data_IF_893534697841
#
_entry.id   IF_893534697841
#
_cell.length_a   1.000
_cell.length_b   1.000
_cell.length_c   1.000
_cell.angle_alpha   90.00
_cell.angle_beta   90.00
_cell.angle_gamma   90.00
#
_symmetry.space_group_name_H-M   'P 1'
#
loop_
_entity.id
_entity.type
_entity.pdbx_description
1 polymer ?
#
# COMPACT_ATOMS: atom_id res chain seq x y z
N UNK A 1 30.28 -33.69 0.41
CA UNK A 1 29.04 -33.58 -0.14
C UNK A 1 27.74 -33.11 0.61
N UNK A 2 27.61 -34.09 1.72
CA UNK A 2 26.74 -33.80 2.91
C UNK A 2 26.75 -32.62 3.78
N UNK A 3 28.17 -32.23 3.96
CA UNK A 3 28.07 -30.79 4.51
C UNK A 3 27.55 -29.31 3.61
N UNK A 4 27.63 -29.54 2.41
CA UNK A 4 27.39 -28.41 1.53
C UNK A 4 25.56 -28.24 1.37
N UNK A 5 24.94 -29.49 1.84
CA UNK A 5 23.87 -29.54 1.76
C UNK A 5 23.03 -29.23 2.95
N UNK A 6 23.87 -29.31 4.09
CA UNK A 6 23.57 -29.19 5.35
C UNK A 6 23.61 -27.36 5.16
N UNK A 7 24.91 -26.74 4.75
CA UNK A 7 25.04 -24.95 4.64
C UNK A 7 23.70 -24.65 3.56
N UNK A 8 23.33 -25.22 2.64
CA UNK A 8 22.47 -24.61 1.87
C UNK A 8 21.15 -24.87 2.38
N UNK A 9 20.83 -25.83 3.07
CA UNK A 9 19.44 -25.86 4.31
C UNK A 9 19.45 -24.91 5.11
N UNK A 10 20.32 -24.47 6.27
CA UNK A 10 20.63 -23.13 6.85
C UNK A 10 20.51 -22.03 6.39
N UNK A 11 20.84 -22.27 5.10
CA UNK A 11 20.92 -20.06 4.14
C UNK A 11 19.82 -20.30 4.02
N UNK A 12 18.67 -21.59 3.75
CA UNK A 12 17.51 -21.61 2.98
C UNK A 12 16.63 -20.97 4.21
N UNK A 13 16.85 -21.48 5.24
CA UNK A 13 15.62 -21.00 6.50
C UNK A 13 16.30 -19.80 7.04
N UNK A 14 17.56 -19.39 7.10
CA UNK A 14 17.45 -18.02 7.54
C UNK A 14 17.29 -16.62 6.54
N UNK A 15 16.95 -17.12 4.96
CA UNK A 15 16.85 -16.84 4.20
C UNK A 15 14.92 -16.26 4.32
N UNK A 16 14.48 -17.57 4.38
CA UNK A 16 13.35 -17.31 4.82
C UNK A 16 12.84 -16.75 6.24
N UNK A 17 13.53 -16.80 7.40
CA UNK A 17 13.12 -15.71 8.61
C UNK A 17 13.29 -14.72 7.92
N UNK A 18 14.50 -14.31 7.27
CA UNK A 18 14.52 -12.71 7.08
C UNK A 18 13.28 -11.87 6.08
N UNK A 19 12.52 -12.97 5.42
CA UNK A 19 11.95 -12.70 4.43
C UNK A 19 10.69 -12.62 5.38
N UNK A 20 10.51 -13.71 6.33
CA UNK A 20 9.25 -13.46 7.59
C UNK A 20 9.23 -12.44 8.45
N UNK A 21 10.59 -11.60 8.60
CA UNK A 21 10.37 -10.36 8.98
C UNK A 21 10.02 -9.27 8.18
N UNK A 22 9.98 -9.28 6.96
CA UNK A 22 9.66 -8.31 5.99
C UNK A 22 11.22 -7.30 5.81
N UNK A 23 12.17 -7.46 5.98
CA UNK A 23 13.81 -6.87 5.81
C UNK A 23 13.90 -6.73 4.26
N UNK A 24 12.87 -7.31 3.20
CA UNK A 24 13.10 -7.31 1.64
C UNK A 24 13.05 -6.07 1.76
N UNK A 25 11.76 -5.34 2.21
CA UNK A 25 11.20 -4.13 1.89
C UNK A 25 12.32 -2.79 1.84
N UNK A 26 12.94 -3.39 2.79
CA UNK A 26 13.88 -1.96 2.70
C UNK A 26 14.94 -1.22 1.51
N UNK A 27 15.10 -0.82 0.95
CA UNK A 27 16.45 -0.23 0.35
C UNK A 27 17.49 0.11 0.91
N UNK A 28 17.31 0.08 2.61
CA UNK A 28 18.61 0.26 3.40
C UNK A 28 18.42 -1.00 4.36
N UNK A 29 17.53 -2.22 4.51
CA UNK A 29 17.63 -3.18 5.52
C UNK A 29 18.07 -4.47 5.24
N UNK A 30 18.43 -4.83 3.98
CA UNK A 30 18.86 -6.16 3.29
C UNK A 30 20.34 -5.24 2.25
N UNK A 31 21.57 -6.22 3.10
CA UNK A 31 22.66 -5.83 1.92
C UNK A 31 22.57 -6.03 0.64
N UNK A 32 22.60 -5.39 -0.30
CA UNK A 32 22.32 -5.31 -1.99
C UNK A 32 22.64 -6.94 -2.46
N UNK A 33 23.53 -7.49 -2.23
CA UNK A 33 24.07 -8.78 -2.62
C UNK A 33 22.56 -9.61 -2.02
N UNK A 34 21.96 -9.48 -0.57
CA UNK A 34 21.10 -10.82 -0.21
C UNK A 34 19.49 -10.06 -1.21
N UNK A 35 19.86 -9.18 -1.51
CA UNK A 35 18.12 -8.73 -2.11
C UNK A 35 17.43 -9.22 -3.23
N UNK A 36 18.41 -10.10 -4.32
CA UNK A 36 17.90 -10.65 -5.42
C UNK A 36 17.50 -12.06 -4.64
N UNK A 37 18.72 -12.54 -3.84
CA UNK A 37 17.99 -14.11 -2.71
C UNK A 37 16.77 -14.15 -2.38
N UNK A 38 16.51 -12.53 -1.61
CA UNK A 38 15.14 -12.64 -1.08
C UNK A 38 13.86 -12.21 -1.70
N UNK A 39 14.64 -11.82 -2.87
CA UNK A 39 13.00 -11.28 -3.57
C UNK A 39 12.65 -12.32 -4.62
N UNK A 40 13.73 -13.44 -4.81
CA UNK A 40 13.41 -14.57 -5.35
C UNK A 40 12.49 -15.84 -4.86
N UNK A 41 12.45 -15.63 -3.56
CA UNK A 41 11.52 -15.98 -2.81
C UNK A 41 9.75 -16.48 -3.23
N UNK A 42 9.17 -17.08 -2.97
CA UNK A 42 7.51 -17.47 -3.61
C UNK A 42 7.22 -16.45 -2.42
N UNK A 43 7.73 -16.52 -0.89
CA UNK A 43 6.85 -15.83 -0.18
C UNK A 43 7.29 -14.19 0.07
N UNK A 44 8.14 -14.00 -0.26
CA UNK A 44 8.87 -12.73 -0.67
C UNK A 44 8.00 -11.74 -0.15
N UNK A 45 6.84 -11.52 -1.39
CA UNK A 45 6.11 -10.73 -2.29
C UNK A 45 5.06 -10.57 -0.89
N UNK A 46 4.27 -11.54 -0.49
CA UNK A 46 3.01 -11.65 0.56
C UNK A 46 3.43 -11.13 1.96
N UNK A 47 5.04 -11.49 1.89
CA UNK A 47 5.27 -11.41 3.41
C UNK A 47 5.91 -9.93 3.18
N UNK A 48 6.30 -9.10 2.52
CA UNK A 48 6.49 -7.50 2.28
C UNK A 48 5.20 -7.01 2.50
N UNK A 49 4.38 -7.51 1.91
CA UNK A 49 3.25 -6.45 1.56
C UNK A 49 2.45 -6.51 3.25
N UNK A 50 2.24 -8.21 4.11
CA UNK A 50 1.91 -8.32 5.41
C UNK A 50 2.54 -7.36 6.57
N UNK A 51 3.98 -7.08 6.14
CA UNK A 51 4.44 -5.86 6.93
C UNK A 51 4.34 -4.96 6.83
N UNK A 52 4.41 -4.44 5.07
CA UNK A 52 4.31 -2.77 5.18
C UNK A 52 2.48 -2.82 5.25
N UNK A 53 1.84 -3.46 5.72
CA UNK A 53 0.29 -3.42 6.16
C UNK A 53 0.10 -2.77 7.50
N UNK A 54 0.93 -3.94 8.34
CA UNK A 54 1.37 -4.09 9.94
C UNK A 54 1.75 -2.89 10.22
N UNK A 55 2.67 -1.72 9.06
CA UNK A 55 3.18 -0.79 9.84
C UNK A 55 2.56 0.40 9.21
N UNK A 56 1.52 0.36 8.49
CA UNK A 56 0.52 1.32 8.22
C UNK A 56 -0.62 1.73 9.14
N UNK A 57 -0.83 0.71 9.43
CA UNK A 57 -1.81 0.00 10.84
C UNK A 57 -1.19 0.98 12.19
N UNK A 58 0.01 0.51 12.31
CA UNK A 58 0.57 0.74 13.64
C UNK A 58 0.66 2.21 13.39
N UNK A 59 0.96 2.87 12.56
CA UNK A 59 1.34 4.38 12.08
C UNK A 59 -0.02 5.12 12.46
N UNK A 60 -1.20 4.68 11.57
CA UNK A 60 -2.50 5.45 11.74
C UNK A 60 -2.90 5.12 13.33
N UNK A 61 -3.04 3.96 14.31
CA UNK A 61 -3.01 3.93 15.58
C UNK A 61 -2.44 5.16 16.43
N UNK A 62 -1.12 4.76 15.81
CA UNK A 62 -0.24 5.92 16.92
C UNK A 62 -0.84 7.38 16.86
N UNK A 63 -0.55 7.48 15.70
CA UNK A 63 -1.00 8.98 15.84
C UNK A 63 -3.11 8.92 15.99
N UNK A 64 -3.73 8.00 16.00
CA UNK A 64 -5.21 8.11 16.27
C UNK A 64 -5.35 8.10 18.18
N UNK A 65 -3.63 7.64 18.79
CA UNK A 65 -3.52 6.92 19.87
C UNK A 65 -3.56 8.58 20.29
N UNK A 66 -2.62 9.48 20.01
CA UNK A 66 -1.98 10.91 20.22
C UNK A 66 -3.41 11.55 19.86
N UNK A 67 -4.34 11.47 19.23
CA UNK A 67 -5.49 12.52 18.71
C UNK A 67 -6.45 12.37 20.43
N UNK A 68 -6.51 10.99 20.88
CA UNK A 68 -7.57 10.55 21.56
C UNK A 68 -6.68 10.72 23.39
N UNK A 69 -5.18 10.65 23.77
CA UNK A 69 -4.53 10.75 24.97
C UNK A 69 -4.46 12.21 25.65
N UNK A 70 -4.62 13.43 24.91
CA UNK A 70 -4.37 14.93 24.81
C UNK A 70 -5.58 15.23 24.21
N UNK A 71 -6.45 16.02 25.17
CA UNK A 71 -7.22 17.12 24.68
C UNK A 71 -6.34 18.49 24.23
N UNK A 72 -5.91 18.96 23.13
CA UNK A 72 -4.86 19.83 22.00
C UNK A 72 -3.73 18.97 21.54
N UNK A 73 -3.41 17.90 21.11
CA UNK A 73 -2.28 17.77 20.36
C UNK A 73 -1.95 18.24 19.27
N UNK A 74 -3.06 18.84 18.43
CA UNK A 74 -3.34 19.42 17.53
C UNK A 74 -2.88 18.53 15.91
N UNK A 75 -2.70 17.14 16.08
CA UNK A 75 -2.77 16.21 15.17
C UNK A 75 -4.12 16.24 13.86
N UNK A 76 -3.35 16.06 12.86
CA UNK A 76 -4.65 16.80 12.10
C UNK A 76 -4.86 15.20 10.64
N UNK A 77 -5.62 15.53 9.90
CA UNK A 77 -5.30 14.77 9.01
C UNK A 77 -4.13 15.15 7.75
N UNK A 78 -3.23 16.03 8.01
CA UNK A 78 -2.36 16.29 7.28
C UNK A 78 -1.19 15.63 8.02
N UNK A 79 -1.26 15.36 9.01
CA UNK A 79 0.15 14.43 9.86
C UNK A 79 -0.53 12.98 9.68
N UNK A 80 -1.62 12.62 9.25
CA UNK A 80 -2.00 11.25 8.52
C UNK A 80 -1.12 11.30 7.68
N UNK A 81 -1.72 11.83 6.42
CA UNK A 81 -1.56 11.86 4.99
C UNK A 81 0.36 12.03 5.08
N UNK A 82 0.83 12.78 5.80
CA UNK A 82 2.21 13.22 6.07
C UNK A 82 3.30 11.55 6.70
N UNK A 83 2.56 10.92 7.66
CA UNK A 83 2.86 9.56 7.90
C UNK A 83 2.77 8.51 6.59
N UNK A 84 1.73 8.31 5.85
CA UNK A 84 1.64 7.46 5.14
C UNK A 84 2.30 7.64 4.17
N UNK A 85 3.25 9.07 3.76
CA UNK A 85 3.73 8.92 2.18
C UNK A 85 5.24 8.06 2.76
N UNK A 86 5.48 7.54 3.98
CA UNK A 86 6.71 7.12 4.36
C UNK A 86 6.68 5.42 3.30
N UNK A 87 5.61 5.09 3.73
CA UNK A 87 5.26 3.75 2.78
C UNK A 87 5.27 3.53 1.29
N UNK A 88 5.31 4.26 0.58
CA UNK A 88 4.63 4.39 -1.23
C UNK A 88 5.93 4.00 -1.68
N UNK A 89 7.19 4.16 -1.11
CA UNK A 89 8.52 3.43 -2.08
C UNK A 89 8.44 2.31 -1.49
N UNK A 90 8.33 1.39 -0.34
CA UNK A 90 7.87 0.12 -0.02
C UNK A 90 6.93 -0.64 -0.73
N UNK A 91 5.74 0.07 -1.26
CA UNK A 91 4.31 -0.24 -2.22
C UNK A 91 4.74 -0.19 -3.59
N UNK A 92 6.14 0.43 -3.86
CA UNK A 92 6.17 0.96 -5.45
C UNK A 92 7.68 -0.65 -5.54
N UNK A 93 8.04 -0.51 -4.47
CA UNK A 93 9.62 -1.77 -4.42
C UNK A 93 8.39 -3.11 -4.83
N UNK A 94 7.19 -3.85 -3.76
CA UNK A 94 6.26 -4.43 -4.28
C UNK A 94 5.96 -5.02 -5.87
N UNK A 95 5.63 -3.82 -6.46
CA UNK A 95 5.53 -4.08 -8.01
C UNK A 95 6.68 -4.49 -8.68
N UNK A 96 7.84 -4.73 -7.96
CA UNK A 96 8.68 -5.33 -8.64
C UNK A 96 9.56 -6.52 -8.98
N UNK A 97 8.81 -7.37 -8.15
CA UNK A 97 8.49 -8.52 -7.57
C UNK A 97 7.88 -9.65 -8.89
N UNK A 98 8.04 -10.89 -9.14
CA UNK A 98 8.17 -12.05 -10.34
C UNK A 98 7.04 -12.76 -9.95
N UNK A 99 6.07 -12.51 -8.70
CA UNK A 99 4.95 -13.04 -7.77
C UNK A 99 3.98 -12.68 -8.95
N UNK A 100 3.13 -13.46 -9.13
CA UNK A 100 1.78 -12.74 -9.56
C UNK A 100 0.80 -12.14 -8.63
N UNK A 101 0.88 -12.12 -7.82
CA UNK A 101 -0.03 -11.25 -6.65
C UNK A 101 0.61 -10.18 -6.07
N UNK A 102 1.85 -10.25 -6.90
CA UNK A 102 2.71 -8.94 -6.75
C UNK A 102 1.74 -7.15 -6.74
N UNK A 103 1.46 -7.18 -8.43
CA UNK A 103 0.55 -6.34 -8.55
C UNK A 103 -1.20 -5.88 -7.56
N UNK A 104 -1.49 -6.94 -7.23
CA UNK A 104 -2.71 -7.35 -6.69
C UNK A 104 -2.20 -6.81 -4.70
N UNK A 105 -1.53 -7.47 -5.02
CA UNK A 105 -1.03 -7.04 -3.19
C UNK A 105 -0.39 -5.57 -2.98
N UNK A 106 0.19 -4.88 -3.90
CA UNK A 106 0.53 -3.24 -4.28
C UNK A 106 -1.12 -2.63 -4.07
N UNK A 107 -1.95 -2.88 -5.21
CA UNK A 107 -2.84 -2.42 -5.15
C UNK A 107 -3.74 -1.79 -3.67
N UNK A 108 -4.07 -3.17 -2.68
CA UNK A 108 -4.11 -3.50 -1.88
C UNK A 108 -4.25 -2.67 -0.54
N UNK A 109 -2.77 -2.15 -0.80
CA UNK A 109 -1.77 -1.87 0.27
C UNK A 109 -2.01 -0.41 -0.66
N UNK A 110 -2.23 0.21 -1.14
CA UNK A 110 -2.34 2.03 -1.50
C UNK A 110 -3.39 2.11 -1.22
N UNK A 111 -4.71 0.90 -1.31
CA UNK A 111 -6.20 1.40 -1.01
C UNK A 111 -5.83 1.54 0.45
N UNK A 112 -5.21 0.54 1.20
CA UNK A 112 -4.92 0.31 2.58
C UNK A 112 -4.69 1.98 3.28
N UNK A 113 -3.61 2.34 2.94
CA UNK A 113 -2.31 3.54 2.65
C UNK A 113 -3.42 4.92 3.00
N UNK A 114 -4.33 4.94 1.91
CA UNK A 114 -4.82 5.89 1.67
C UNK A 114 -6.14 6.06 2.75
N UNK A 115 -7.09 5.19 2.95
CA UNK A 115 -8.08 5.27 3.71
C UNK A 115 -7.56 5.45 4.89
N UNK A 116 -6.24 5.49 5.73
CA UNK A 116 -5.60 5.66 6.70
C UNK A 116 -5.05 6.75 6.74
N UNK A 117 -4.83 7.39 5.32
CA UNK A 117 -4.10 8.90 5.01
C UNK A 117 -5.59 9.93 5.78
N UNK A 118 -6.68 9.53 5.74
CA UNK A 118 -7.55 10.41 6.52
C UNK A 118 -7.83 10.49 8.04
N UNK A 119 -7.16 9.80 8.60
CA UNK A 119 -7.53 9.73 10.15
C UNK A 119 -8.92 9.56 10.67
N UNK A 120 -10.05 9.63 11.32
CA UNK A 120 -11.12 9.95 12.22
C UNK A 120 -11.67 10.76 11.70
N UNK A 121 -12.60 10.64 11.02
CA UNK A 121 -13.83 11.39 10.47
C UNK A 121 -14.58 11.70 11.30
N UNK A 122 -14.94 12.30 12.41
CA UNK A 122 -16.04 12.55 13.76
C UNK A 122 -16.99 13.31 12.87
N UNK A 123 -16.66 14.77 12.40
CA UNK A 123 -17.75 15.80 12.08
C UNK A 123 -17.78 16.13 10.78
N UNK A 124 -18.92 16.35 9.77
CA UNK A 124 -18.98 16.63 8.23
C UNK A 124 -17.97 18.16 8.13
N UNK A 125 -17.86 18.87 9.12
CA UNK A 125 -17.27 20.11 9.41
C UNK A 125 -15.53 20.19 9.60
N UNK A 126 -15.16 18.57 10.27
CA UNK A 126 -14.01 19.25 10.66
C UNK A 126 -12.74 19.10 10.25
N UNK A 127 -13.05 18.30 8.81
CA UNK A 127 -11.65 17.60 7.97
C UNK A 127 -10.97 18.44 7.44
N UNK A 128 -9.92 18.88 7.46
CA UNK A 128 -8.97 20.18 6.81
C UNK A 128 -8.52 19.67 5.47
N UNK A 129 -8.99 21.00 4.86
CA UNK A 129 -7.85 20.92 3.76
C UNK A 129 -6.39 21.83 3.60
N UNK A 130 -5.40 21.18 4.23
CA UNK A 130 -4.42 21.34 4.58
C UNK A 130 -3.35 20.67 3.25
N UNK A 131 -2.07 20.90 3.57
CA UNK A 131 -1.27 20.26 3.05
C UNK A 131 -0.86 18.58 2.92
N UNK A 132 -2.25 17.60 2.08
CA UNK A 132 -2.24 16.16 1.81
C UNK A 132 -0.97 15.60 1.03
N UNK A 133 0.42 15.56 1.67
CA UNK A 133 1.19 14.76 0.36
C UNK A 133 1.16 13.68 0.32
N UNK A 134 0.59 13.03 0.79
CA UNK A 134 0.27 11.69 0.07
C UNK A 134 -0.37 11.03 -0.74
N UNK A 135 -1.62 12.27 -1.25
CA UNK A 135 -2.46 12.28 -2.22
C UNK A 135 -2.05 11.49 -3.60
N UNK A 136 -1.30 12.88 -4.43
CA UNK A 136 -0.89 12.87 -5.56
C UNK A 136 -0.20 11.47 -6.12
N UNK A 137 1.06 11.29 -4.93
CA UNK A 137 1.64 10.37 -5.09
C UNK A 137 1.10 8.83 -5.30
N UNK A 138 0.02 8.67 -4.13
CA UNK A 138 -0.68 7.73 -4.15
C UNK A 138 -1.35 7.68 -5.10
N UNK A 139 -2.30 8.28 -5.75
CA UNK A 139 -2.80 8.07 -7.03
C UNK A 139 -2.47 7.95 -8.42
N UNK A 140 -0.80 8.86 -8.44
CA UNK A 140 0.06 8.35 -9.61
C UNK A 140 0.40 6.39 -9.36
N UNK A 141 0.71 6.24 -8.42
CA UNK A 141 1.08 5.08 -7.92
C UNK A 141 -0.04 3.75 -8.17
N UNK A 142 -1.33 4.52 -7.54
CA UNK A 142 -2.65 3.47 -8.31
C UNK A 142 -2.90 2.74 -9.47
N UNK A 143 -2.73 4.21 -10.11
CA UNK A 143 -3.01 4.27 -11.64
C UNK A 143 -1.95 3.58 -12.35
N UNK A 144 -0.93 3.72 -11.97
CA UNK A 144 0.30 2.78 -12.57
C UNK A 144 0.11 1.56 -12.75
N UNK A 145 -0.31 0.95 -11.36
CA UNK A 145 -0.56 -0.01 -11.08
C UNK A 145 -1.93 -0.93 -11.46
N UNK A 146 -2.98 0.15 -11.91
CA UNK A 146 -4.06 -0.34 -12.77
C UNK A 146 -3.72 -0.39 -14.18
N UNK A 147 -2.96 0.59 -14.65
CA UNK A 147 -1.75 0.11 -16.10
C UNK A 147 -1.02 -0.87 -15.76
N UNK A 148 -0.29 -1.00 -15.30
CA UNK A 148 0.42 -2.41 -15.16
C UNK A 148 -0.41 -3.65 -15.36
N UNK A 149 -1.29 -4.12 -14.34
CA UNK A 149 -2.35 -5.28 -14.52
C UNK A 149 -3.14 -5.42 -15.72
N UNK A 150 -3.69 -4.48 -16.40
CA UNK A 150 -4.32 -3.91 -17.54
C UNK A 150 -3.52 -4.98 -18.61
N UNK A 151 -1.97 -3.93 -18.25
CA UNK A 151 -1.31 -4.96 -19.52
C UNK A 151 -0.68 -6.69 -19.12
N UNK A 152 -0.94 -6.95 -18.22
CA UNK A 152 -0.46 -8.34 -18.03
C UNK A 152 -1.54 -9.07 -18.18
N UNK A 153 -3.20 -8.66 -18.39
CA UNK A 153 -3.78 -9.50 -18.86
C UNK A 153 -4.56 -10.45 -17.46
N UNK A 154 -4.17 -10.01 -16.29
CA UNK A 154 -5.34 -10.32 -15.14
C UNK A 154 -6.58 -10.52 -15.54
N UNK A 155 -7.55 -11.45 -15.01
CA UNK A 155 -8.49 -11.30 -14.74
C UNK A 155 -8.92 -10.71 -13.29
N UNK A 156 -9.32 -9.98 -13.55
CA UNK A 156 -9.70 -9.12 -11.79
C UNK A 156 -10.78 -8.33 -12.39
N UNK A 157 -11.55 -8.41 -10.85
CA UNK A 157 -12.84 -7.24 -10.34
C UNK A 157 -12.64 -5.96 -10.63
N UNK A 158 -12.60 -5.71 -11.61
CA UNK A 158 -12.59 -4.02 -11.98
C UNK A 158 -13.43 -3.29 -11.36
N UNK A 159 -14.88 -3.75 -11.50
CA UNK A 159 -15.93 -3.35 -11.34
C UNK A 159 -15.83 -3.25 -9.79
N UNK A 160 -15.98 -4.20 -9.34
CA UNK A 160 -15.37 -4.11 -7.61
C UNK A 160 -14.80 -3.02 -7.16
N UNK A 161 -13.59 -3.10 -7.43
CA UNK A 161 -12.80 -2.06 -7.07
C UNK A 161 -13.13 -0.66 -7.37
N UNK A 162 -13.50 0.00 -8.89
CA UNK A 162 -14.64 0.72 -8.92
C UNK A 162 -15.36 1.23 -7.93
N UNK A 163 -16.41 0.45 -7.78
CA UNK A 163 -17.54 0.36 -6.64
C UNK A 163 -16.83 0.68 -5.62
N UNK A 164 -15.84 0.01 -4.82
CA UNK A 164 -14.92 0.43 -3.51
C UNK A 164 -14.42 1.80 -3.28
N UNK A 165 -14.19 1.88 -4.33
CA UNK A 165 -13.11 3.39 -4.65
C UNK A 165 -14.66 4.68 -5.19
N UNK A 166 -15.63 4.67 -5.46
CA UNK A 166 -16.80 5.07 -5.89
C UNK A 166 -17.49 5.31 -4.20
N UNK A 167 -17.81 4.33 -3.50
CA UNK A 167 -18.15 3.94 -1.77
C UNK A 167 -17.28 4.68 -1.27
N UNK A 168 -16.16 4.82 -1.38
CA UNK A 168 -15.07 5.86 -0.48
C UNK A 168 -15.48 7.05 -0.80
N UNK A 169 -15.23 7.64 -2.27
CA UNK A 169 -15.70 8.96 -2.41
C UNK A 169 -16.91 9.42 -1.86
N UNK A 170 -18.03 8.76 -2.14
CA UNK A 170 -19.51 8.94 -1.68
C UNK A 170 -19.14 9.57 -0.04
N UNK A 171 -18.51 8.46 0.91
CA UNK A 171 -18.23 8.80 2.16
C UNK A 171 -17.21 10.18 2.12
N UNK A 172 -16.54 10.40 1.54
CA UNK A 172 -15.97 11.41 1.51
C UNK A 172 -16.86 12.86 1.49
N UNK A 173 -17.16 12.56 0.07
CA UNK A 173 -18.48 13.22 0.06
C UNK A 173 -19.10 14.35 0.90
N UNK A 174 -19.87 13.31 1.41
CA UNK A 174 -20.50 13.33 2.67
C UNK A 174 -19.96 14.58 4.01
N UNK A 175 -18.57 14.59 4.21
CA UNK A 175 -17.73 15.29 5.07
C UNK A 175 -17.28 16.53 4.46
N UNK A 176 -17.72 16.45 3.56
CA UNK A 176 -16.71 18.04 1.98
C UNK A 176 -15.38 17.81 1.35
N UNK A 177 -15.21 16.75 2.01
CA UNK A 177 -13.83 16.03 1.48
C UNK A 177 -13.96 15.37 -0.02
N UNK A 178 -12.75 16.35 -1.22
CA UNK A 178 -12.65 16.10 -2.11
C UNK A 178 -11.71 14.83 -2.54
N UNK A 179 -12.02 13.39 -3.13
CA UNK A 179 -11.31 12.46 -3.00
C UNK A 179 -9.95 12.44 -4.10
N UNK A 180 -9.14 12.40 -3.62
CA UNK A 180 -7.56 12.39 -3.99
C UNK A 180 -7.30 11.43 -5.52
N UNK A 181 -7.87 10.14 -5.54
CA UNK A 181 -7.76 9.42 -6.53
C UNK A 181 -8.77 9.30 -8.34
N UNK A 182 -8.83 10.75 -8.29
CA UNK A 182 -9.33 10.88 -9.87
C UNK A 182 -8.88 10.35 -10.70
N UNK A 183 -7.31 10.15 -11.15
CA UNK A 183 -6.88 9.62 -12.35
C UNK A 183 -7.02 7.85 -11.86
N UNK A 184 -7.41 7.57 -10.64
CA UNK A 184 -7.09 5.86 -10.94
C UNK A 184 -8.58 5.85 -10.84
N UNK A 185 -9.83 6.61 -10.46
CA UNK A 185 -11.03 5.89 -10.81
C UNK A 185 -11.16 6.30 -12.21
N UNK A 186 -10.81 7.36 -13.02
CA UNK A 186 -10.44 7.52 -14.28
C UNK A 186 -10.46 6.26 -14.85
N UNK A 187 -9.28 5.75 -14.67
CA UNK A 187 -8.57 4.59 -15.43
C UNK A 187 -9.53 3.05 -15.44
N UNK A 188 -10.06 2.90 -14.07
CA UNK A 188 -10.87 2.03 -13.88
C UNK A 188 -12.00 2.02 -14.75
N UNK A 189 -12.64 3.51 -14.93
CA UNK A 189 -14.06 3.87 -15.14
C UNK A 189 -14.18 3.11 -16.74
N UNK A 190 -12.71 3.90 -17.82
CA UNK A 190 -12.45 3.52 -18.85
C UNK A 190 -12.31 1.81 -19.04
N UNK A 191 -11.47 0.64 -18.49
CA UNK A 191 -11.61 -0.34 -18.45
C UNK A 191 -12.95 -1.19 -18.52
N UNK A 192 -13.13 -0.52 -16.92
CA UNK A 192 -15.31 -1.15 -16.92
C UNK A 192 -16.02 -0.76 -18.18
N UNK A 193 -15.78 0.13 -18.85
CA UNK A 193 -16.64 0.55 -19.79
C UNK A 193 -16.21 -0.57 -21.53
N UNK A 194 -14.92 -0.61 -21.33
CA UNK A 194 -14.16 -1.68 -22.15
C UNK A 194 -14.44 -3.09 -22.42
N UNK A 195 -14.52 -3.26 -21.08
CA UNK A 195 -15.04 -4.59 -20.59
C UNK A 195 -16.68 -5.03 -20.72
N UNK A 196 -17.17 -4.27 -20.81
CA UNK A 196 -18.86 -4.47 -21.59
C UNK A 196 -18.96 -4.15 -22.97
N UNK A 197 -18.19 -4.30 -23.83
CA UNK A 197 -18.49 -4.47 -25.16
C UNK A 197 -18.08 -5.74 -25.32
#
# INVERSE_FOLDING_TARGET
>A
MQDLETIKAYLNDALLFINNLGVASHAEGAPANLRPLLMARSEAASSMAASIRKKISQASSRLQDAMYAYKDTGTTSDDFSKAMMEFLPGIRGLMEFKDPDSLRLSYDLVVKLSGSSYGYLDMPDSCGYGDRPSDEPADLLLTKLIRKRLAAGEIWDWKGDLEGLDRTSKLLEEYGIEPWYSRSRQALREQVADAGQ
#
